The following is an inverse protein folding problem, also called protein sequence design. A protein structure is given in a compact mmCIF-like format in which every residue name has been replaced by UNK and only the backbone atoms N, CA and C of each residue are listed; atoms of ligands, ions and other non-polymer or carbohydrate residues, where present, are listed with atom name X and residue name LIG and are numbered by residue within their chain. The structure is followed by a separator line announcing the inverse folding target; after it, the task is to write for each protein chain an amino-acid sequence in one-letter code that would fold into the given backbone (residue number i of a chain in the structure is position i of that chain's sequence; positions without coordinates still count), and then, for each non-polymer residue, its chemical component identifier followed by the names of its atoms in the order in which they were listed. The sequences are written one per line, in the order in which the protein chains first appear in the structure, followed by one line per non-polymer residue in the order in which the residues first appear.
data_IF_414565685343
#
_entry.id   IF_414565685343
#
_cell.length_a   1.000
_cell.length_b   1.000
_cell.length_c   1.000
_cell.angle_alpha   90.00
_cell.angle_beta   90.00
_cell.angle_gamma   90.00
#
_symmetry.space_group_name_H-M   'P 1'
#
loop_
_entity.id
_entity.type
_entity.pdbx_description
1 polymer ?
#
# COMPACT_ATOMS: atom_id res chain seq x y z
N UNK A 1 18.78 -21.97 -1.36
CA UNK A 1 17.97 -20.79 -1.01
C UNK A 1 18.51 -20.04 -1.42
N UNK A 2 19.26 -19.79 0.06
CA UNK A 2 20.33 -18.57 0.79
C UNK A 2 21.29 -17.78 -0.72
N UNK A 3 21.70 -18.91 -1.76
CA UNK A 3 22.66 -18.73 -2.82
C UNK A 3 22.01 -18.21 -4.13
N UNK A 4 20.70 -18.81 -4.23
CA UNK A 4 19.72 -18.34 -5.23
C UNK A 4 19.30 -17.36 -4.77
N UNK A 5 18.73 -16.46 -3.85
CA UNK A 5 18.32 -15.25 -3.53
C UNK A 5 19.85 -14.48 -3.86
N UNK A 6 20.95 -14.92 -3.35
CA UNK A 6 22.15 -13.97 -3.54
C UNK A 6 22.48 -13.76 -4.63
N UNK A 7 22.59 -14.79 -5.78
CA UNK A 7 23.05 -14.73 -7.27
C UNK A 7 21.22 -13.89 -7.85
N UNK A 8 20.24 -14.01 -7.62
CA UNK A 8 19.22 -12.73 -7.85
C UNK A 8 19.76 -11.68 -7.60
N UNK A 9 19.59 -11.41 -6.39
CA UNK A 9 19.65 -9.93 -5.99
C UNK A 9 20.93 -9.49 -6.67
N UNK A 10 22.28 -10.31 -6.72
CA UNK A 10 23.29 -10.32 -7.30
C UNK A 10 23.47 -9.67 -9.18
N UNK A 11 22.62 -10.42 -9.56
CA UNK A 11 22.02 -10.48 -10.98
C UNK A 11 21.36 -8.86 -11.21
N UNK A 12 20.25 -8.76 -9.98
CA UNK A 12 19.00 -7.50 -10.31
C UNK A 12 20.33 -6.03 -10.38
N UNK A 13 20.76 -6.33 -9.22
CA UNK A 13 22.18 -5.28 -8.74
C UNK A 13 22.79 -4.61 -10.02
N UNK A 14 22.75 -5.84 -11.51
CA UNK A 14 23.72 -6.23 -12.55
C UNK A 14 23.18 -5.93 -13.56
N UNK A 15 21.94 -5.44 -13.77
CA UNK A 15 20.94 -5.35 -14.97
C UNK A 15 21.05 -6.41 -16.15
N UNK A 16 21.41 -7.23 -15.71
CA UNK A 16 21.99 -8.10 -16.90
C UNK A 16 20.83 -9.03 -17.75
N UNK A 17 20.73 -8.31 -19.04
CA UNK A 17 19.77 -8.80 -19.75
C UNK A 17 19.57 -10.69 -20.44
N UNK A 18 18.86 -10.95 -20.89
CA UNK A 18 18.71 -12.31 -21.50
C UNK A 18 18.25 -12.66 -22.34
N UNK A 19 19.18 -12.35 -23.34
CA UNK A 19 18.39 -11.92 -24.99
C UNK A 19 17.82 -10.90 -25.22
N UNK A 20 17.63 -10.74 -26.64
CA UNK A 20 17.72 -9.40 -27.12
C UNK A 20 15.33 -9.49 -27.18
N UNK A 21 14.95 -10.41 -26.91
CA UNK A 21 13.66 -10.00 -26.85
C UNK A 21 12.72 -11.07 -25.75
N UNK A 22 13.19 -11.25 -24.96
CA UNK A 22 12.59 -11.53 -23.64
C UNK A 22 13.39 -11.25 -21.85
N UNK A 23 12.62 -10.26 -21.39
CA UNK A 23 13.32 -10.54 -20.18
C UNK A 23 12.69 -11.32 -19.43
N UNK A 24 13.18 -12.38 -19.39
CA UNK A 24 13.12 -13.43 -18.08
C UNK A 24 12.39 -12.61 -16.60
N UNK A 25 11.31 -12.84 -16.41
CA UNK A 25 10.40 -12.12 -15.54
C UNK A 25 10.65 -12.42 -14.02
N UNK A 26 11.63 -10.86 -13.29
CA UNK A 26 12.17 -11.35 -12.35
C UNK A 26 10.88 -10.77 -11.30
N UNK A 27 9.74 -10.03 -11.38
CA UNK A 27 8.49 -10.20 -10.96
C UNK A 27 8.19 -11.48 -10.84
N UNK A 28 7.60 -12.62 -11.64
CA UNK A 28 7.31 -14.00 -11.25
C UNK A 28 8.13 -14.42 -10.70
N UNK A 29 9.68 -14.81 -10.52
CA UNK A 29 10.61 -15.11 -9.89
C UNK A 29 10.51 -14.77 -8.20
N UNK A 30 10.30 -12.90 -7.76
CA UNK A 30 10.05 -12.54 -6.54
C UNK A 30 8.92 -13.29 -6.12
N UNK A 31 7.76 -13.06 -6.79
CA UNK A 31 6.55 -13.45 -6.33
C UNK A 31 6.46 -15.10 -5.94
N UNK A 32 7.40 -15.99 -6.75
CA UNK A 32 7.71 -17.34 -6.37
C UNK A 32 7.95 -17.44 -5.45
N UNK A 33 9.22 -16.77 -4.62
CA UNK A 33 10.18 -16.76 -3.68
C UNK A 33 9.63 -16.15 -2.57
N UNK A 34 8.56 -14.96 -2.62
CA UNK A 34 7.79 -14.89 -1.68
C UNK A 34 7.02 -15.29 -0.88
N UNK A 35 5.94 -16.32 -2.04
CA UNK A 35 4.93 -17.35 -1.34
C UNK A 35 5.23 -18.37 -0.27
N UNK A 36 6.75 -18.01 0.06
CA UNK A 36 7.24 -19.14 0.81
C UNK A 36 7.40 -18.38 1.99
N UNK A 37 7.81 -19.00 3.40
CA UNK A 37 7.83 -18.04 4.50
C UNK A 37 9.74 -18.54 4.73
N UNK A 38 10.39 -19.18 4.37
CA UNK A 38 12.10 -19.34 4.37
C UNK A 38 12.29 -18.65 3.26
N UNK A 39 11.59 -18.64 1.63
CA UNK A 39 12.02 -17.24 0.84
C UNK A 39 11.77 -16.33 1.29
N UNK A 40 11.05 -15.31 1.54
CA UNK A 40 10.71 -14.30 2.22
C UNK A 40 11.97 -13.83 3.59
N UNK A 41 12.34 -14.26 4.24
CA UNK A 41 13.27 -14.62 5.09
C UNK A 41 14.63 -14.76 4.45
N UNK A 42 14.44 -15.01 3.23
CA UNK A 42 16.21 -15.02 2.69
C UNK A 42 15.96 -13.98 1.58
N UNK A 43 14.90 -13.12 1.54
CA UNK A 43 15.22 -12.14 0.79
C UNK A 43 15.00 -10.72 1.66
N UNK A 44 14.65 -11.12 2.64
CA UNK A 44 15.27 -10.02 4.05
C UNK A 44 16.52 -9.68 4.32
N UNK A 45 16.72 -10.85 4.71
CA UNK A 45 18.34 -10.73 5.02
C UNK A 45 19.85 -10.74 4.16
N UNK A 46 18.86 -10.91 2.87
CA UNK A 46 20.00 -10.16 1.52
C UNK A 46 19.50 -8.63 1.45
N UNK A 47 18.48 -8.16 2.13
CA UNK A 47 18.56 -7.22 1.61
C UNK A 47 17.75 -6.30 1.00
N UNK A 48 17.35 -7.32 -0.31
CA UNK A 48 16.36 -7.03 -1.52
C UNK A 48 14.82 -5.77 -0.70
N UNK A 49 13.73 -6.67 0.26
CA UNK A 49 13.00 -5.78 0.98
C UNK A 49 13.57 -3.90 1.23
N UNK A 50 14.57 -4.37 2.07
CA UNK A 50 15.11 -2.88 2.52
C UNK A 50 15.74 -2.04 1.49
N UNK A 51 16.40 -2.63 0.44
CA UNK A 51 16.58 -1.41 -1.13
C UNK A 51 15.40 -1.56 -1.55
N UNK A 52 14.02 -2.18 -1.80
CA UNK A 52 12.88 -1.99 -2.37
C UNK A 52 12.32 -0.30 -1.31
N UNK A 53 12.13 -0.81 -0.33
CA UNK A 53 11.92 0.41 0.75
C UNK A 53 12.08 1.81 0.66
N UNK A 54 13.87 1.31 0.30
CA UNK A 54 14.95 3.15 -0.08
C UNK A 54 14.49 3.46 -1.05
N UNK A 55 14.10 2.62 -2.14
CA UNK A 55 14.02 3.04 -3.82
C UNK A 55 13.06 3.73 -4.02
N UNK A 56 11.82 3.23 -3.23
CA UNK A 56 10.11 3.79 -3.26
C UNK A 56 9.94 5.09 -2.39
N UNK A 57 11.04 5.03 -0.97
CA UNK A 57 10.88 6.91 -0.25
C UNK A 57 11.63 7.54 -0.92
N UNK A 58 12.68 7.55 -1.59
CA UNK A 58 13.33 8.07 -2.55
C UNK A 58 12.52 8.51 -3.79
N UNK A 59 11.81 7.79 -4.52
CA UNK A 59 11.13 8.17 -5.55
C UNK A 59 9.86 9.47 -4.82
N UNK A 60 9.51 8.85 -3.63
CA UNK A 60 8.18 10.08 -3.09
C UNK A 60 8.71 11.22 -2.19
N UNK A 61 9.61 10.57 -1.80
CA UNK A 61 9.92 11.60 -0.26
C UNK A 61 11.38 12.42 -0.63
N UNK A 62 12.07 12.31 -1.36
CA UNK A 62 13.36 13.13 -1.71
C UNK A 62 13.11 14.28 -2.97
N UNK A 63 12.99 15.67 -2.48
CA UNK A 63 12.60 16.94 -3.11
C UNK A 63 13.83 17.27 -4.48
N UNK A 64 13.52 16.16 -4.81
CA UNK A 64 14.47 16.31 -6.45
C UNK A 64 12.29 17.08 -7.06
N UNK A 65 12.72 18.24 -7.71
CA UNK A 65 11.58 18.55 -9.06
C UNK A 65 11.57 17.58 -9.82
N UNK A 66 10.19 17.14 -9.61
CA UNK A 66 9.54 16.02 -10.63
C UNK A 66 8.80 16.56 -11.78
N UNK A 67 9.16 16.51 -12.66
CA UNK A 67 8.03 16.11 -13.69
C UNK A 67 7.86 14.69 -13.51
N UNK A 68 7.14 13.87 -12.36
CA UNK A 68 6.67 12.98 -12.46
C UNK A 68 5.89 12.22 -13.58
N UNK A 69 6.00 13.03 -14.93
CA UNK A 69 5.54 12.13 -16.23
C UNK A 69 6.90 11.46 -16.70
N UNK A 70 8.28 11.47 -15.97
CA UNK A 70 9.21 10.42 -16.48
C UNK A 70 10.09 9.78 -15.05
N UNK A 71 8.96 9.03 -14.44
CA UNK A 71 8.83 8.16 -13.43
C UNK A 71 10.00 7.29 -14.37
N UNK A 72 11.56 7.10 -13.94
CA UNK A 72 12.50 6.22 -14.63
C UNK A 72 12.10 5.26 -14.52
N UNK A 73 12.75 3.84 -15.53
CA UNK A 73 12.40 2.53 -15.79
C UNK A 73 12.81 1.83 -14.42
N UNK A 74 13.68 2.84 -13.23
CA UNK A 74 13.61 1.52 -12.39
C UNK A 74 12.76 1.66 -11.28
N UNK A 75 12.25 3.30 -10.98
CA UNK A 75 11.27 2.94 -10.25
C UNK A 75 10.00 2.12 -10.35
N UNK A 76 9.54 2.09 -11.55
CA UNK A 76 7.99 1.21 -11.93
C UNK A 76 9.00 -0.33 -11.39
N UNK A 77 9.99 -0.74 -11.48
CA UNK A 77 10.70 -1.51 -11.34
C UNK A 77 10.40 -2.17 -9.36
N UNK A 78 10.93 -0.88 -9.28
CA UNK A 78 10.56 -1.22 -7.44
C UNK A 78 9.32 -1.32 -6.88
N UNK A 79 8.46 -0.24 -7.71
CA UNK A 79 6.73 -0.78 -7.32
C UNK A 79 6.19 -1.49 -7.82
N UNK A 80 6.85 -2.39 -9.32
CA UNK A 80 6.10 -3.80 -9.61
C UNK A 80 6.59 -5.21 -8.56
N UNK A 81 7.86 -4.84 -8.28
CA UNK A 81 8.38 -6.11 -7.07
C UNK A 81 7.69 -5.62 -6.27
N UNK A 82 7.59 -4.38 -5.49
CA UNK A 82 6.57 -4.45 -4.30
C UNK A 82 5.41 -5.27 -4.11
N UNK A 83 5.02 -4.71 -5.20
CA UNK A 83 3.26 -5.37 -5.70
C UNK A 83 3.16 -7.01 -5.79
N UNK A 84 4.79 -7.42 -6.77
CA UNK A 84 4.51 -9.46 -6.34
C UNK A 84 5.22 -9.59 -5.30
N UNK A 85 5.62 -8.76 -4.08
CA UNK A 85 6.05 -9.58 -3.05
C UNK A 85 4.56 -9.29 -2.60
N UNK A 86 3.94 -8.28 -2.51
CA UNK A 86 2.39 -8.26 -1.67
C UNK A 86 1.45 -9.24 -2.69
N UNK A 87 1.40 -10.13 -3.59
CA UNK A 87 0.99 -10.97 -4.09
C UNK A 87 0.55 -12.16 -3.61
N UNK A 88 1.19 -12.43 -2.77
CA UNK A 88 1.14 -13.45 -2.02
C UNK A 88 1.00 -13.46 -0.43
N UNK A 89 -0.55 -14.12 -0.30
CA UNK A 89 -0.49 -13.48 1.67
C UNK A 89 0.44 -14.05 2.42
N UNK A 90 1.47 -15.28 2.51
CA UNK A 90 2.25 -15.21 3.31
C UNK A 90 3.17 -14.36 3.41
N UNK A 91 3.67 -13.80 2.31
CA UNK A 91 4.27 -12.29 2.37
C UNK A 91 4.21 -11.70 2.92
N UNK A 92 2.89 -11.55 2.68
CA UNK A 92 2.31 -10.09 3.20
C UNK A 92 2.00 -10.59 4.94
N UNK A 93 1.62 -11.95 4.92
CA UNK A 93 1.97 -12.06 6.83
C UNK A 93 3.37 -11.84 7.07
N UNK A 94 3.93 -12.84 6.74
CA UNK A 94 5.61 -12.52 7.41
C UNK A 94 5.97 -11.15 7.22
N UNK A 95 6.11 -10.26 6.63
CA UNK A 95 6.33 -8.78 6.44
C UNK A 95 5.52 -8.06 7.36
N UNK A 96 4.45 -8.21 7.60
CA UNK A 96 3.51 -7.17 8.38
C UNK A 96 2.68 -7.58 9.93
N UNK A 97 3.09 -9.40 10.39
CA UNK A 97 2.97 -9.67 11.72
C UNK A 97 3.76 -9.77 12.59
N UNK A 98 4.97 -9.50 11.75
CA UNK A 98 6.22 -9.49 12.92
C UNK A 98 6.58 -8.11 13.76
N UNK A 99 5.90 -6.65 13.76
CA UNK A 99 5.75 -5.88 14.86
C UNK A 99 5.81 -6.57 16.35
N UNK A 100 5.65 -7.92 16.34
CA UNK A 100 5.78 -8.53 17.83
C UNK A 100 6.20 -9.95 17.95
N UNK A 101 7.91 -9.94 17.00
CA UNK A 101 8.44 -11.27 17.46
C UNK A 101 8.97 -11.24 17.93
N UNK A 102 9.42 -12.18 18.85
CA UNK A 102 10.29 -12.75 19.85
C UNK A 102 11.64 -13.01 18.72
N UNK A 103 12.18 -12.00 18.91
CA UNK A 103 13.59 -11.89 18.28
C UNK A 103 14.57 -12.69 18.59
N UNK A 104 14.25 -13.83 17.24
CA UNK A 104 15.15 -15.59 17.39
C UNK A 104 16.42 -14.79 16.54
N UNK A 105 16.74 -13.34 16.66
CA UNK A 105 18.33 -13.22 16.54
C UNK A 105 18.74 -12.33 17.57
N UNK A 106 19.67 -12.51 18.68
CA UNK A 106 20.19 -11.74 19.23
C UNK A 106 21.27 -10.76 18.70
N UNK A 107 20.95 -9.28 17.81
CA UNK A 107 21.54 -8.38 17.12
C UNK A 107 21.48 -7.39 17.86
N UNK A 108 22.34 -6.62 18.29
CA UNK A 108 22.37 -5.65 19.75
C UNK A 108 21.23 -4.39 19.32
N UNK A 109 20.66 -4.52 18.12
CA UNK A 109 19.80 -3.45 17.74
C UNK A 109 18.31 -2.89 18.12
N UNK A 110 17.87 -4.55 19.51
CA UNK A 110 16.80 -3.99 20.17
C UNK A 110 16.42 -2.67 21.18
N UNK A 111 17.72 -1.94 21.30
CA UNK A 111 17.57 -1.48 22.37
C UNK A 111 17.31 0.62 21.26
N UNK A 112 17.22 0.40 19.94
CA UNK A 112 16.90 1.60 19.32
C UNK A 112 15.32 1.71 18.65
N UNK A 113 14.62 0.69 18.93
CA UNK A 113 13.36 0.80 18.52
C UNK A 113 12.37 1.91 19.41
N UNK A 114 12.48 2.32 20.58
CA UNK A 114 11.92 3.04 21.51
C UNK A 114 12.10 4.48 21.10
N UNK A 115 12.65 5.22 20.13
CA UNK A 115 13.34 6.72 19.56
C UNK A 115 13.99 6.64 18.50
N UNK A 116 13.20 6.13 17.57
CA UNK A 116 13.58 6.23 15.95
C UNK A 116 12.70 7.51 16.04
N UNK A 117 13.61 8.99 14.92
CA UNK A 117 12.95 10.00 14.75
C UNK A 117 12.00 10.23 13.62
N UNK A 118 10.92 10.72 13.95
CA UNK A 118 10.13 10.41 12.99
C UNK A 118 10.68 10.63 11.36
N UNK A 119 11.44 11.60 11.43
CA UNK A 119 11.86 12.16 10.06
C UNK A 119 13.13 10.86 9.17
N UNK A 120 13.38 9.79 9.92
CA UNK A 120 13.84 8.65 9.63
C UNK A 120 13.56 8.35 8.46
N UNK A 121 14.13 7.48 7.32
CA UNK A 121 13.23 6.85 6.07
C UNK A 121 13.00 5.63 6.75
N UNK A 122 12.02 4.79 5.87
CA UNK A 122 11.98 3.84 6.66
C UNK A 122 12.33 2.53 6.47
N UNK A 123 12.82 1.78 6.96
CA UNK A 123 14.01 0.46 6.91
C UNK A 123 12.80 -0.68 6.60
N UNK A 124 11.95 -1.02 6.84
CA UNK A 124 11.05 -2.29 6.46
C UNK A 124 9.63 -2.04 5.58
N UNK A 125 9.52 -3.14 4.73
CA UNK A 125 7.91 -2.56 4.57
C UNK A 125 6.58 -2.26 5.35
N UNK A 126 6.44 -2.96 6.54
CA UNK A 126 6.26 -2.44 7.84
C UNK A 126 6.27 -0.80 8.11
N UNK A 127 7.26 -0.61 8.41
CA UNK A 127 7.90 1.00 8.62
C UNK A 127 6.78 1.73 7.16
N UNK A 128 7.45 1.46 5.78
CA UNK A 128 6.36 1.90 4.80
C UNK A 128 5.20 1.93 5.10
N UNK A 129 4.60 0.90 4.99
CA UNK A 129 2.92 1.06 5.04
C UNK A 129 2.35 1.64 6.39
N UNK A 130 3.00 1.73 7.63
CA UNK A 130 3.06 2.38 8.68
C UNK A 130 2.41 4.12 8.43
N UNK A 131 3.77 4.55 7.72
CA UNK A 131 4.10 6.09 7.19
C UNK A 131 3.21 6.10 6.06
N UNK A 132 3.10 5.53 5.14
CA UNK A 132 1.89 5.55 3.82
C UNK A 132 1.10 5.64 3.61
N UNK A 133 0.19 4.52 4.56
CA UNK A 133 -0.81 4.31 4.82
C UNK A 133 -1.68 4.28 6.16
N UNK A 134 -1.12 3.66 7.29
CA UNK A 134 -1.97 3.82 8.39
C UNK A 134 -1.83 5.56 9.36
N UNK A 135 -1.97 6.39 8.79
CA UNK A 135 -1.56 7.75 9.55
C UNK A 135 -2.74 8.18 10.22
N UNK A 136 -2.42 7.95 11.59
CA UNK A 136 -3.06 8.21 12.75
C UNK A 136 -2.91 9.08 13.36
N UNK A 137 -1.68 9.96 12.91
CA UNK A 137 -1.31 11.38 13.98
C UNK A 137 -0.85 12.33 12.77
N UNK A 138 -0.80 13.58 13.62
CA UNK A 138 -0.35 14.60 12.99
C UNK A 138 1.54 14.23 12.81
N UNK A 139 1.55 13.76 13.71
CA UNK A 139 3.38 13.39 13.77
C UNK A 139 3.69 12.91 12.45
N UNK A 140 3.15 11.49 12.36
CA UNK A 140 2.89 11.28 11.01
C UNK A 140 3.16 11.91 9.73
N UNK A 141 1.96 12.79 9.60
CA UNK A 141 1.47 13.68 8.32
C UNK A 141 2.46 14.59 8.49
N UNK A 142 2.57 15.00 9.40
CA UNK A 142 3.89 16.00 9.35
C UNK A 142 5.64 15.52 8.83
N UNK A 143 6.03 14.38 9.47
CA UNK A 143 6.89 13.45 8.82
C UNK A 143 7.21 13.36 7.35
N UNK A 144 5.78 13.23 6.42
CA UNK A 144 6.05 13.37 4.97
C UNK A 144 6.64 14.66 4.42
N UNK A 145 7.45 14.83 3.75
CA UNK A 145 7.41 16.03 3.04
C UNK A 145 6.43 16.45 1.29
N UNK A 146 5.80 14.64 0.99
CA UNK A 146 5.01 14.79 0.21
C UNK A 146 4.08 14.12 0.24
N UNK A 147 3.38 14.71 1.71
CA UNK A 147 2.01 13.73 2.02
C UNK A 147 0.98 13.31 1.26
N UNK A 148 0.53 14.17 0.25
CA UNK A 148 -0.79 14.07 -0.69
C UNK A 148 -0.20 12.92 -1.58
N UNK A 149 0.98 12.65 -2.35
CA UNK A 149 1.51 11.72 -3.27
C UNK A 149 1.56 10.36 -2.48
N UNK A 150 2.51 10.76 -1.42
CA UNK A 150 2.98 9.28 -0.25
C UNK A 150 1.58 8.48 0.17
N UNK A 151 0.69 9.43 0.55
CA UNK A 151 -0.43 8.68 1.10
C UNK A 151 -1.00 8.31 -0.01
N UNK A 152 -1.41 9.14 -1.08
CA UNK A 152 -2.83 8.60 -2.41
C UNK A 152 -1.48 7.39 -2.96
N UNK A 153 -0.47 7.19 -2.96
CA UNK A 153 0.44 6.07 -3.62
C UNK A 153 0.01 5.00 -2.39
N UNK A 154 0.14 5.11 -0.91
CA UNK A 154 -0.14 4.36 0.04
C UNK A 154 -1.47 3.72 0.00
N UNK A 155 -2.67 4.53 -0.29
CA UNK A 155 -4.02 4.05 -0.85
C UNK A 155 -3.99 2.77 -1.80
N UNK A 156 -3.35 3.56 -3.02
CA UNK A 156 -3.48 2.31 -4.17
C UNK A 156 -2.41 1.05 -3.52
N UNK A 157 -1.67 1.09 -2.54
CA UNK A 157 -1.00 -0.50 -2.52
C UNK A 157 -1.85 -0.77 -1.40
N UNK A 158 -2.88 0.10 -0.55
CA UNK A 158 -3.92 -0.40 0.28
C UNK A 158 -5.08 -1.50 -0.42
N UNK A 159 -5.30 -1.15 -1.25
CA UNK A 159 -6.84 -0.94 -2.82
C UNK A 159 -5.88 -2.20 -2.96
N UNK A 160 -4.95 -2.70 -3.50
CA UNK A 160 -4.19 -3.66 -4.02
C UNK A 160 -4.27 -5.18 -2.97
N UNK A 161 -3.69 -4.65 -1.82
CA UNK A 161 -4.34 -5.57 -0.78
C UNK A 161 -5.27 -6.02 -0.23
N UNK A 162 -5.90 -5.09 -0.36
CA UNK A 162 -7.76 -5.52 0.14
C UNK A 162 -8.00 -6.24 -1.05
N UNK A 163 -7.18 -6.97 -2.32
CA UNK A 163 -8.46 -7.70 -3.00
C UNK A 163 -8.00 -9.36 -2.86
N UNK A 164 -7.09 -9.35 -2.05
CA UNK A 164 -7.16 -10.36 -1.26
C UNK A 164 -7.51 -10.67 -0.55
N UNK A 165 -8.74 -11.54 0.41
CA UNK A 165 -9.78 -11.58 1.04
C UNK A 165 -8.79 -11.93 2.28
N UNK A 166 -8.17 -12.60 2.65
CA UNK A 166 -6.75 -13.58 3.81
C UNK A 166 -6.27 -12.09 4.45
N UNK A 167 -5.43 -11.49 3.05
CA UNK A 167 -4.84 -10.02 3.25
C UNK A 167 -6.15 -8.98 4.08
N UNK A 168 -7.31 -8.51 3.46
CA UNK A 168 -8.12 -7.86 3.66
C UNK A 168 -8.21 -7.86 5.59
N UNK A 169 -8.62 -9.37 5.70
CA UNK A 169 -9.13 -10.08 7.03
C UNK A 169 -8.19 -9.84 7.97
N UNK A 170 -6.92 -10.05 7.51
CA UNK A 170 -5.56 -9.85 8.41
C UNK A 170 -5.52 -8.01 8.45
N UNK A 171 -5.50 -7.48 7.64
CA UNK A 171 -5.28 -5.90 8.00
C UNK A 171 -6.15 -5.40 8.93
N UNK A 172 -7.40 -5.66 8.71
CA UNK A 172 -8.72 -5.23 9.52
C UNK A 172 -8.78 -5.51 10.57
N UNK A 173 -8.07 -7.33 11.29
CA UNK A 173 -7.86 -7.48 12.55
C UNK A 173 -6.88 -7.04 13.34
N UNK A 174 -5.67 -6.55 12.55
CA UNK A 174 -4.67 -6.15 13.05
C UNK A 174 -4.49 -4.66 13.21
N UNK A 175 -4.82 -3.92 12.11
CA UNK A 175 -4.67 -2.35 12.31
C UNK A 175 -6.51 -1.38 11.75
N UNK A 176 -7.38 -1.84 11.77
CA UNK A 176 -8.60 -1.78 12.05
C UNK A 176 -9.01 -0.25 11.17
N UNK A 177 -7.92 -0.72 9.85
CA UNK A 177 -7.82 0.28 8.82
C UNK A 177 -8.95 0.78 8.18
N UNK A 178 -9.92 0.32 7.80
CA UNK A 178 -11.31 1.02 7.91
C UNK A 178 -11.77 2.47 8.86
N UNK A 179 -11.44 2.17 9.87
CA UNK A 179 -12.22 2.82 11.21
C UNK A 179 -10.89 4.48 10.71
N UNK A 180 -9.91 3.86 10.68
CA UNK A 180 -8.34 4.84 10.56
C UNK A 180 -8.86 5.83 8.76
N UNK A 181 -9.28 4.93 7.88
CA UNK A 181 -10.08 5.60 6.90
C UNK A 181 -11.32 6.26 7.23
N UNK A 182 -12.01 5.88 7.72
CA UNK A 182 -13.22 6.35 8.17
C UNK A 182 -12.99 8.13 8.56
N UNK A 183 -12.60 7.84 9.84
CA UNK A 183 -11.92 8.71 10.69
C UNK A 183 -11.11 9.96 9.70
N UNK A 184 -10.30 9.22 8.57
CA UNK A 184 -9.57 10.96 8.13
C UNK A 184 -10.70 11.19 6.62
N UNK A 185 -11.69 10.45 6.52
CA UNK A 185 -12.73 11.12 5.56
C UNK A 185 -13.96 12.07 6.53
N UNK A 186 -13.55 11.81 7.70
CA UNK A 186 -14.24 12.50 8.73
C UNK A 186 -13.86 13.92 8.77
N UNK A 187 -12.17 13.75 8.85
CA UNK A 187 -11.84 15.24 9.10
C UNK A 187 -11.61 16.01 8.12
N UNK A 188 -11.95 15.45 7.22
CA UNK A 188 -12.50 16.28 5.88
C UNK A 188 -13.70 16.76 5.45
N UNK A 189 -14.60 16.83 6.50
CA UNK A 189 -15.72 16.91 6.33
C UNK A 189 -15.93 18.55 6.73
N UNK A 190 -16.94 18.86 5.68
CA UNK A 190 -16.56 20.71 5.89
C UNK A 190 -17.82 21.21 6.72
N UNK A 191 -17.39 22.39 7.65
CA UNK A 191 -17.94 22.65 8.69
C UNK A 191 -19.75 22.77 8.25
N UNK A 192 -20.41 22.79 7.03
CA UNK A 192 -21.53 22.63 6.91
C UNK A 192 -21.99 21.04 7.48
N UNK A 193 -21.20 20.39 7.71
CA UNK A 193 -21.82 19.17 8.02
C UNK A 193 -22.60 18.35 7.05
N UNK A 194 -22.04 18.29 5.71
CA UNK A 194 -22.68 17.50 4.65
C UNK A 194 -21.51 17.12 3.74
N UNK A 195 -20.82 18.10 2.96
CA UNK A 195 -19.75 18.11 1.97
C UNK A 195 -18.75 17.42 2.61
N UNK A 196 -17.57 17.41 2.00
CA UNK A 196 -16.55 16.88 2.08
C UNK A 196 -15.41 17.34 0.50
N UNK A 197 -14.13 17.69 1.86
CA UNK A 197 -13.29 17.98 0.81
C UNK A 197 -12.86 16.91 -0.37
N UNK A 198 -12.81 17.19 -1.45
CA UNK A 198 -12.82 16.32 -2.62
C UNK A 198 -11.06 16.20 -3.31
N UNK A 199 -10.29 15.67 -3.06
CA UNK A 199 -8.68 15.09 -4.00
C UNK A 199 -8.45 13.78 -3.75
N UNK A 200 -7.55 13.36 -4.20
CA UNK A 200 -7.06 12.45 -5.19
C UNK A 200 -7.12 11.44 -3.44
N UNK A 201 -6.66 11.74 -2.50
CA UNK A 201 -6.77 10.80 -1.12
C UNK A 201 -8.19 10.18 -0.82
N UNK A 202 -8.99 11.67 -0.42
CA UNK A 202 -10.25 11.45 -0.60
C UNK A 202 -11.78 9.90 -1.52
N UNK A 203 -10.95 10.43 -2.59
CA UNK A 203 -11.85 9.92 -3.81
C UNK A 203 -10.75 8.25 -3.51
N UNK A 204 -9.87 8.22 -3.13
CA UNK A 204 -9.06 6.48 -3.34
C UNK A 204 -9.64 5.95 -1.61
N UNK A 205 -9.57 6.51 -0.70
CA UNK A 205 -10.40 6.45 0.50
C UNK A 205 -12.38 5.63 0.67
N UNK A 206 -12.45 6.52 -0.02
CA UNK A 206 -14.02 6.52 -0.59
C UNK A 206 -14.17 4.85 -1.70
N UNK A 207 -13.25 5.09 -2.27
CA UNK A 207 -13.10 3.75 -3.46
C UNK A 207 -12.95 1.98 -2.39
N UNK A 208 -11.93 2.25 -1.52
CA UNK A 208 -11.27 1.19 -0.58
C UNK A 208 -12.16 0.98 0.40
N UNK A 209 -13.25 1.92 1.27
CA UNK A 209 -14.37 1.98 2.01
C UNK A 209 -15.55 0.83 1.95
N UNK A 210 -15.55 1.65 0.21
CA UNK A 210 -16.98 0.68 -0.06
C UNK A 210 -16.40 -0.48 -0.82
N UNK A 211 -15.36 -0.62 -1.61
CA UNK A 211 -14.76 -2.02 -1.82
C UNK A 211 -14.41 -3.00 -0.39
N UNK A 212 -14.49 -2.74 0.44
CA UNK A 212 -14.40 -3.38 1.64
C UNK A 212 -15.28 -3.54 2.89
N UNK A 213 -16.37 -3.05 2.61
CA UNK A 213 -17.29 -2.82 3.53
C UNK A 213 -18.21 -4.07 3.54
N UNK A 214 -18.39 -5.26 2.49
CA UNK A 214 -19.11 -6.09 2.31
C UNK A 214 -18.04 -6.90 1.86
N UNK A 215 -17.96 -8.43 2.37
CA UNK A 215 -17.88 -9.56 1.72
C UNK A 215 -18.49 -10.17 0.96
N UNK A 216 -18.58 -9.71 -0.74
CA UNK A 216 -20.00 -10.33 -1.57
C UNK A 216 -19.20 -9.40 -3.02
N UNK A 217 -20.02 -10.98 -3.81
CA UNK A 217 -20.02 -10.35 -5.26
C UNK A 217 -19.33 -8.96 -5.82
N UNK A 218 -18.99 -8.84 -7.00
CA UNK A 218 -19.16 -7.69 -7.98
C UNK A 218 -20.39 -7.42 -8.20
N UNK A 219 -21.04 -7.72 -7.93
CA UNK A 219 -22.94 -7.39 -8.46
C UNK A 219 -23.54 -7.18 -7.59
N UNK A 220 -23.14 -6.93 -5.71
CA UNK A 220 -23.77 -6.17 -5.14
C UNK A 220 -23.46 -5.14 -4.71
N UNK A 221 -22.36 -4.38 -5.12
CA UNK A 221 -22.18 -3.07 -5.07
C UNK A 221 -21.62 -2.71 -6.18
N UNK A 222 -21.99 -1.46 -6.60
CA UNK A 222 -21.29 -0.34 -7.12
C UNK A 222 -19.62 0.37 -6.38
N UNK A 223 -19.06 -0.31 -7.36
CA UNK A 223 -17.50 0.33 -6.83
C UNK A 223 -17.68 2.44 -7.14
N UNK A 224 -16.81 2.78 -6.23
CA UNK A 224 -16.96 4.06 -7.13
C UNK A 224 -15.69 4.07 -7.87
N UNK A 225 -15.78 5.48 -8.64
CA UNK A 225 -14.61 5.54 -9.64
C UNK A 225 -13.74 6.37 -9.22
N UNK A 226 -12.77 6.19 -9.28
CA UNK A 226 -11.58 7.27 -8.95
C UNK A 226 -10.76 8.19 -9.99
N UNK A 227 -11.40 8.73 -10.71
CA UNK A 227 -11.22 9.47 -11.77
C UNK A 227 -12.00 11.20 -11.56
N UNK A 228 -11.49 11.95 -11.58
CA UNK A 228 -12.37 13.19 -11.20
C UNK A 228 -13.29 13.29 -12.50
N UNK A 229 -14.17 13.61 -12.65
CA UNK A 229 -15.00 14.21 -13.93
C UNK A 229 -14.83 15.90 -14.19
N UNK A 230 -14.82 15.81 -15.38
CA UNK A 230 -14.68 17.64 -15.93
C UNK A 230 -15.63 18.96 -15.58
N UNK A 231 -16.77 17.55 -14.80
CA UNK A 231 -18.12 18.44 -15.03
C UNK A 231 -17.80 19.55 -13.33
N UNK A 232 -17.85 20.60 -13.51
CA UNK A 232 -17.23 21.66 -12.56
C UNK A 232 -18.32 21.60 -11.13
N UNK A 233 -19.76 21.25 -11.62
CA UNK A 233 -20.79 21.64 -10.69
C UNK A 233 -20.30 19.81 -9.49
N UNK A 234 -20.53 19.01 -10.07
CA UNK A 234 -19.70 17.49 -9.74
C UNK A 234 -19.24 17.08 -10.29
N UNK A 235 -18.00 17.51 -9.68
CA UNK A 235 -16.30 16.75 -9.79
C UNK A 235 -15.99 15.43 -9.62
N UNK A 236 -17.04 14.62 -9.04
CA UNK A 236 -17.11 13.20 -8.19
C UNK A 236 -18.28 12.98 -7.84
N UNK A 237 -19.32 11.99 -8.95
CA UNK A 237 -20.70 11.72 -8.74
C UNK A 237 -21.09 10.68 -7.53
N UNK A 238 -19.88 10.18 -6.62
CA UNK A 238 -20.15 9.12 -5.50
C UNK A 238 -20.04 9.63 -4.46
N UNK A 239 -21.23 9.90 -3.61
CA UNK A 239 -21.37 10.23 -2.28
C UNK A 239 -20.41 9.80 -1.29
N UNK A 240 -19.11 10.41 -0.77
CA UNK A 240 -18.53 10.45 0.25
C UNK A 240 -19.27 10.18 1.32
N UNK A 241 -18.51 9.37 2.76
CA UNK A 241 -19.34 9.09 3.59
C UNK A 241 -17.92 8.60 5.15
N UNK A 242 -18.50 9.09 6.31
CA UNK A 242 -17.23 9.07 7.08
C UNK A 242 -18.10 7.89 8.41
N UNK A 243 -19.07 7.60 7.82
CA UNK A 243 -19.85 6.24 8.96
C UNK A 243 -20.09 5.02 7.70
N UNK A 244 -20.06 4.20 8.88
CA UNK A 244 -20.93 2.89 8.06
C UNK A 244 -22.17 2.83 8.15
N UNK A 245 -23.53 2.43 7.43
CA UNK A 245 -23.28 1.80 6.45
C UNK A 245 -22.81 2.61 5.49
N UNK A 246 -22.59 2.49 4.36
CA UNK A 246 -21.99 3.07 2.71
C UNK A 246 -23.84 3.85 2.61
N UNK A 247 -23.62 4.84 1.47
CA UNK A 247 -24.78 5.33 1.31
C UNK A 247 -25.38 4.53 -0.04
N UNK A 248 -26.74 4.29 0.30
CA UNK A 248 -27.96 3.60 0.12
C UNK A 248 -27.77 3.32 -1.76
N UNK A 249 -27.09 4.45 -2.61
CA UNK A 249 -26.86 4.41 -4.05
C UNK A 249 -26.04 3.67 -4.11
N UNK A 250 -25.23 3.33 -3.53
CA UNK A 250 -23.76 2.23 -3.55
C UNK A 250 -24.69 0.72 -3.89
N UNK A 251 -25.58 0.46 -3.49
CA UNK A 251 -26.06 -0.95 -2.83
C UNK A 251 -26.72 -1.43 -4.35
N UNK A 252 -26.58 -2.84 -4.96
CA UNK A 252 -27.46 -3.14 -5.83
C UNK A 252 -28.95 -4.34 -5.57
N UNK A 253 -29.27 -4.26 -4.33
CA UNK A 253 -29.84 -5.55 -3.45
C UNK A 253 -31.24 -5.35 -4.15
N UNK A 254 -31.80 -4.34 -5.30
CA UNK A 254 -33.36 -4.58 -5.77
C UNK A 254 -32.99 -5.30 -7.19
N UNK A 255 -32.17 -5.32 -7.95
CA UNK A 255 -32.11 -5.59 -9.50
C UNK A 255 -32.69 -7.26 -9.49
N UNK A 256 -32.23 -8.21 -8.71
CA UNK A 256 -32.90 -9.63 -8.71
C UNK A 256 -34.79 -9.82 -8.42
N UNK A 257 -35.52 -10.03 -9.49
CA UNK A 257 -36.69 -10.61 -8.95
C UNK A 257 -36.39 -12.15 -8.12
N UNK A 258 -36.98 -12.66 -7.80
CA UNK A 258 -37.20 -13.98 -6.69
C UNK A 258 -37.95 -15.09 -8.11
#
# INVERSE_FOLDING_TARGET
MNECVAYMNERYNKKLQVSKCEKFGYGVMVTQIAATAPGMVALEKRGFLKRLVHDIWTVFESGQDRNLLVLESNTWISLNNLLSVFSAFPAVYEVLADAYRPSTSSSEIEETITSRDAYCAPVSIMDLVDRFIMIDSEEKFHSLFNFEQSHHFGLRVLSVLCSCLDTFLFLECRYRFQELLLQSQLDNRLDNGKDYIIDMCSVETNHILVKTYLVGGASERIIPGRILTEELDNPYPWPLFSSYPPPKTIFQLNKFPR
#
